data_IF_930422660750
#
_entry.id   IF_930422660750
#
_cell.length_a   1.000
_cell.length_b   1.000
_cell.length_c   1.000
_cell.angle_alpha   90.00
_cell.angle_beta   90.00
_cell.angle_gamma   90.00
#
_symmetry.space_group_name_H-M   'P 1'
#
loop_
_entity.id
_entity.type
_entity.pdbx_description
1 polymer ?
#
# COMPACT_ATOMS: atom_id res chain seq x y z
N UNK A 1 -12.75 60.83 -72.03
CA UNK A 1 -12.65 61.11 -69.48
C UNK A 1 -13.37 59.08 -69.39
N UNK A 2 -12.77 59.18 -68.94
CA UNK A 2 -13.13 57.79 -68.32
C UNK A 2 -12.18 57.62 -66.80
N UNK A 3 -12.83 57.83 -65.81
CA UNK A 3 -11.79 58.01 -64.53
C UNK A 3 -11.47 56.16 -63.82
N UNK A 4 -10.08 56.07 -63.63
CA UNK A 4 -9.58 54.85 -63.16
C UNK A 4 -10.08 55.33 -61.85
N UNK A 5 -10.32 53.76 -60.88
CA UNK A 5 -10.79 54.01 -59.43
C UNK A 5 -9.55 53.10 -59.32
N UNK A 6 -7.75 53.46 -58.61
CA UNK A 6 -7.61 51.91 -58.16
C UNK A 6 -7.70 51.33 -57.26
N UNK A 7 -8.36 50.36 -56.80
CA UNK A 7 -8.50 50.01 -55.48
C UNK A 7 -7.45 49.00 -54.70
N UNK A 8 -6.98 49.62 -53.70
CA UNK A 8 -6.14 49.59 -52.96
C UNK A 8 -6.36 48.58 -51.79
N UNK A 9 -5.88 47.04 -52.17
CA UNK A 9 -6.26 46.06 -51.37
C UNK A 9 -5.25 45.89 -50.26
N UNK A 10 -5.34 46.58 -48.85
CA UNK A 10 -5.02 46.04 -47.74
C UNK A 10 -5.04 44.60 -47.40
N UNK A 11 -4.18 43.95 -47.76
CA UNK A 11 -3.54 42.34 -47.32
C UNK A 11 -3.01 42.75 -45.39
N UNK A 12 -3.50 42.37 -44.96
CA UNK A 12 -4.53 42.04 -43.15
C UNK A 12 -3.33 40.72 -42.96
N UNK A 13 -2.15 40.59 -42.86
CA UNK A 13 -1.46 39.22 -42.47
C UNK A 13 -1.71 38.78 -41.26
N UNK A 14 -3.20 38.44 -40.69
CA UNK A 14 -2.73 37.46 -39.08
C UNK A 14 -1.88 37.12 -39.08
N UNK A 15 -0.43 37.38 -38.17
CA UNK A 15 0.10 36.37 -37.65
C UNK A 15 -0.58 35.63 -36.14
N UNK A 16 -0.73 34.51 -36.90
CA UNK A 16 -1.33 33.30 -35.79
C UNK A 16 -0.13 33.20 -35.15
N UNK A 17 0.10 33.93 -34.17
CA UNK A 17 1.06 33.06 -33.16
C UNK A 17 0.37 32.02 -32.10
N UNK A 18 0.50 30.74 -32.96
CA UNK A 18 0.63 29.65 -31.93
C UNK A 18 1.02 29.72 -30.57
N UNK A 19 0.40 29.93 -29.87
CA UNK A 19 1.09 29.78 -28.10
C UNK A 19 0.64 28.09 -28.31
N UNK A 20 2.10 27.45 -28.54
CA UNK A 20 2.08 26.21 -28.13
C UNK A 20 2.13 26.38 -26.63
N UNK A 21 1.08 25.97 -26.23
CA UNK A 21 0.81 25.53 -24.67
C UNK A 21 2.03 24.34 -24.58
N UNK A 22 2.94 24.31 -23.88
CA UNK A 22 3.96 23.45 -23.50
C UNK A 22 2.81 23.04 -22.21
N UNK A 23 2.51 21.31 -22.39
CA UNK A 23 1.92 20.73 -21.34
C UNK A 23 3.31 21.20 -20.00
N UNK A 24 2.39 21.61 -19.11
CA UNK A 24 3.25 21.83 -18.03
C UNK A 24 3.45 20.39 -17.28
N UNK A 25 4.76 20.05 -17.42
CA UNK A 25 5.50 19.48 -17.09
C UNK A 25 5.40 19.35 -15.58
N UNK A 26 4.22 18.45 -15.10
CA UNK A 26 4.12 18.64 -13.96
C UNK A 26 5.10 18.20 -12.76
N UNK A 27 5.67 19.08 -12.31
CA UNK A 27 7.18 19.37 -11.27
C UNK A 27 6.82 18.74 -10.22
N UNK A 28 7.77 17.96 -9.64
CA UNK A 28 7.36 17.06 -8.54
C UNK A 28 7.73 18.13 -7.14
N UNK A 29 6.63 18.96 -7.13
CA UNK A 29 6.28 20.17 -6.08
C UNK A 29 6.49 19.60 -4.96
N UNK A 30 5.94 20.19 -3.67
CA UNK A 30 5.88 20.02 -2.03
C UNK A 30 4.44 19.06 -2.38
N UNK A 31 3.29 19.81 -3.55
CA UNK A 31 2.05 19.26 -3.65
C UNK A 31 1.96 17.43 -4.24
N UNK A 32 3.06 17.54 -4.83
CA UNK A 32 3.05 16.38 -5.55
C UNK A 32 3.65 15.25 -4.13
N UNK A 33 4.49 15.65 -3.80
CA UNK A 33 4.83 14.76 -2.56
C UNK A 33 3.95 14.68 -1.39
N UNK A 34 3.30 15.50 -1.17
CA UNK A 34 2.15 15.74 -0.30
C UNK A 34 1.08 14.70 -0.71
N UNK A 35 0.95 14.39 -1.74
CA UNK A 35 -0.39 13.77 -2.21
C UNK A 35 -0.09 12.25 -2.25
N UNK A 36 1.28 11.96 -2.75
CA UNK A 36 2.19 10.92 -2.59
C UNK A 36 1.80 10.15 -1.05
N UNK A 37 2.92 10.95 -0.17
CA UNK A 37 3.00 10.75 1.33
C UNK A 37 1.24 10.32 1.22
N UNK A 38 0.25 10.95 1.48
CA UNK A 38 -1.38 10.66 2.29
C UNK A 38 -1.59 9.20 1.10
N UNK A 39 -1.05 8.47 0.46
CA UNK A 39 -1.57 7.73 -0.11
C UNK A 39 -0.76 6.23 0.88
N UNK A 40 0.78 6.19 1.10
CA UNK A 40 1.81 5.86 1.49
C UNK A 40 0.82 5.60 3.40
N UNK A 41 0.79 6.92 4.16
CA UNK A 41 -0.06 7.10 5.29
C UNK A 41 -1.61 6.10 5.17
N UNK A 42 -2.22 6.58 4.37
CA UNK A 42 -3.54 5.36 3.76
C UNK A 42 -3.06 4.11 3.97
N UNK A 43 -1.95 3.81 3.74
CA UNK A 43 -1.28 2.09 3.47
C UNK A 43 -1.05 1.46 4.47
N UNK A 44 -0.38 2.71 5.26
CA UNK A 44 0.12 2.64 6.90
C UNK A 44 -1.20 2.06 7.34
N UNK A 45 -2.18 2.94 7.58
CA UNK A 45 -2.99 2.68 8.68
C UNK A 45 -3.72 1.66 8.07
N UNK A 46 -4.10 1.18 6.74
CA UNK A 46 -5.03 0.02 6.62
C UNK A 46 -4.14 -1.46 7.10
N UNK A 47 -2.57 -1.28 6.93
CA UNK A 47 -1.63 -2.13 7.96
C UNK A 47 -2.15 -2.37 9.12
N UNK A 48 -2.38 -1.09 9.88
CA UNK A 48 -2.24 -1.30 11.54
C UNK A 48 -3.77 -1.90 11.17
N UNK A 49 -5.10 -1.75 11.00
CA UNK A 49 -6.11 -2.34 10.88
C UNK A 49 -6.20 -3.50 10.55
N UNK A 50 -5.31 -4.29 9.88
CA UNK A 50 -5.54 -5.60 9.28
C UNK A 50 -4.88 -6.35 10.59
N UNK A 51 -3.53 -6.05 11.07
CA UNK A 51 -2.62 -6.23 11.73
C UNK A 51 -3.91 -6.41 12.96
N UNK A 52 -4.82 -5.51 13.37
CA UNK A 52 -5.36 -5.80 14.59
C UNK A 52 -6.02 -6.80 14.57
N UNK A 53 -6.85 -6.55 13.48
CA UNK A 53 -7.77 -7.76 13.20
C UNK A 53 -7.46 -9.12 13.24
N UNK A 54 -6.58 -9.45 12.72
CA UNK A 54 -5.30 -10.52 12.89
C UNK A 54 -5.32 -11.11 14.65
N UNK A 55 -4.76 -9.99 15.31
CA UNK A 55 -4.51 -10.35 16.78
C UNK A 55 -6.28 -10.89 17.40
N UNK A 56 -6.89 -10.08 16.80
CA UNK A 56 -8.65 -10.63 17.55
C UNK A 56 -8.66 -12.37 16.76
N UNK A 57 -8.53 -12.47 15.52
CA UNK A 57 -8.39 -13.72 15.39
C UNK A 57 -7.79 -14.56 15.72
N UNK A 58 -6.55 -14.24 15.95
CA UNK A 58 -6.26 -15.32 17.04
C UNK A 58 -5.88 -14.87 18.50
N UNK A 59 -6.97 -14.23 18.84
CA UNK A 59 -7.12 -14.72 20.53
C UNK A 59 -8.80 -15.30 20.35
N UNK A 60 -9.35 -15.00 19.38
CA UNK A 60 -10.98 -16.00 19.20
C UNK A 60 -9.60 -17.07 18.52
N UNK A 61 -8.96 -17.86 18.12
CA UNK A 61 -8.63 -18.98 18.01
C UNK A 61 -7.95 -19.15 19.39
N UNK A 62 -7.10 -19.23 20.16
CA UNK A 62 -6.29 -19.29 21.46
C UNK A 62 -7.43 -19.89 22.42
N UNK A 63 -8.63 -18.66 22.55
CA UNK A 63 -9.57 -18.91 23.71
C UNK A 63 -10.43 -20.37 23.08
N UNK A 64 -10.20 -20.94 21.79
CA UNK A 64 -11.14 -22.28 21.62
C UNK A 64 -9.65 -23.23 22.05
N UNK A 65 -8.73 -23.61 21.63
CA UNK A 65 -7.26 -24.30 21.60
C UNK A 65 -7.15 -24.31 23.32
N UNK A 66 -7.30 -23.33 23.51
CA UNK A 66 -7.01 -23.47 25.36
C UNK A 66 -8.32 -23.67 26.58
N UNK A 67 -9.40 -24.11 25.61
CA UNK A 67 -10.64 -24.08 26.40
C UNK A 67 -11.11 -23.08 27.71
N UNK A 68 -10.97 -21.70 27.01
CA UNK A 68 -10.98 -20.58 27.73
C UNK A 68 -12.07 -20.36 27.49
N UNK A 69 -12.65 -20.38 26.18
CA UNK A 69 -13.91 -19.77 26.01
C UNK A 69 -15.41 -20.23 26.82
N UNK A 70 -16.23 -19.66 27.46
CA UNK A 70 -17.49 -20.08 28.41
C UNK A 70 -18.19 -20.94 27.71
N UNK A 71 -18.28 -20.38 26.15
CA UNK A 71 -19.13 -21.14 25.06
C UNK A 71 -18.54 -21.36 23.59
N UNK A 72 -17.97 -22.98 23.69
CA UNK A 72 -17.11 -22.89 22.53
C UNK A 72 -17.78 -22.75 21.05
N UNK A 73 -18.63 -23.26 20.99
CA UNK A 73 -20.26 -23.13 20.09
C UNK A 73 -19.88 -21.52 19.56
N UNK A 74 -20.25 -20.63 20.57
CA UNK A 74 -19.86 -18.95 20.14
C UNK A 74 -18.94 -19.00 19.98
N UNK A 75 -18.11 -19.25 20.17
CA UNK A 75 -16.32 -18.90 20.05
C UNK A 75 -16.21 -19.51 18.99
N UNK A 76 -16.39 -20.69 18.29
CA UNK A 76 -16.39 -21.13 17.01
C UNK A 76 -17.04 -20.33 15.46
N UNK A 77 -18.38 -20.00 16.19
CA UNK A 77 -18.73 -19.01 15.03
C UNK A 77 -17.99 -17.27 15.08
N UNK A 78 -18.12 -17.18 15.93
CA UNK A 78 -17.07 -15.84 16.17
C UNK A 78 -15.47 -16.15 15.28
N UNK A 79 -14.93 -17.34 15.12
CA UNK A 79 -13.62 -17.89 14.63
C UNK A 79 -13.46 -17.45 13.34
N UNK A 80 -14.95 -17.88 12.46
CA UNK A 80 -15.45 -17.89 11.44
C UNK A 80 -15.40 -16.56 10.58
N UNK A 81 -16.51 -16.04 11.81
CA UNK A 81 -16.20 -14.09 11.41
C UNK A 81 -15.33 -13.82 11.17
N UNK A 82 -14.49 -13.83 12.11
CA UNK A 82 -13.14 -13.19 12.44
C UNK A 82 -12.14 -13.60 11.41
N UNK A 83 -12.11 -14.59 10.89
CA UNK A 83 -11.78 -14.88 9.95
C UNK A 83 -11.51 -14.04 8.44
N UNK A 84 -12.94 -14.48 7.91
CA UNK A 84 -13.51 -13.46 7.30
C UNK A 84 -13.17 -12.06 7.26
N UNK A 85 -13.22 -11.70 8.46
CA UNK A 85 -13.09 -10.12 8.68
C UNK A 85 -11.10 -10.16 8.12
N UNK A 86 -10.62 -11.06 8.60
CA UNK A 86 -9.05 -10.46 8.34
C UNK A 86 -8.79 -11.04 6.96
N UNK A 87 -9.65 -11.35 6.48
CA UNK A 87 -9.20 -11.56 4.97
C UNK A 87 -9.79 -10.46 3.94
N UNK A 88 -10.58 -9.95 4.62
CA UNK A 88 -11.66 -8.45 3.90
C UNK A 88 -10.51 -6.96 4.42
N UNK A 89 -10.14 -7.45 5.33
CA UNK A 89 -9.20 -6.38 6.26
C UNK A 89 -7.94 -6.19 5.13
N UNK A 90 -7.09 -7.46 5.27
CA UNK A 90 -6.08 -7.76 4.39
C UNK A 90 -6.60 -7.26 2.82
N UNK A 91 -7.31 -7.35 2.10
CA UNK A 91 -8.06 -7.40 0.70
C UNK A 91 -8.03 -5.58 0.90
N UNK A 92 -8.82 -5.06 1.59
CA UNK A 92 -8.68 -3.89 1.58
C UNK A 92 -7.09 -2.73 1.86
N UNK A 93 -6.61 -3.15 2.53
CA UNK A 93 -5.15 -3.25 2.52
C UNK A 93 -4.53 -3.13 0.86
N UNK A 94 -4.79 -4.32 0.44
CA UNK A 94 -3.85 -5.13 -1.16
C UNK A 94 -4.73 -3.41 -2.31
N UNK A 95 -5.82 -2.82 -2.33
CA UNK A 95 -6.63 -1.94 -2.68
C UNK A 95 -5.64 -0.58 -2.55
N UNK A 96 -4.65 -0.28 -1.09
CA UNK A 96 -4.21 0.73 -0.48
C UNK A 96 -3.04 0.70 -1.01
N UNK A 97 -2.50 -0.19 -0.71
CA UNK A 97 -1.39 -0.39 -1.62
C UNK A 97 -0.65 -0.58 -3.27
N UNK A 98 -1.86 -1.18 -3.90
CA UNK A 98 -2.20 -0.38 -5.23
C UNK A 98 -2.05 0.68 -5.92
N UNK A 99 -3.11 1.39 -5.20
CA UNK A 99 -3.68 2.67 -5.34
C UNK A 99 -1.88 3.49 -4.65
N UNK A 100 -1.33 2.87 -4.09
CA UNK A 100 -0.21 4.00 -3.33
C UNK A 100 1.28 3.76 -4.82
N UNK A 101 1.39 2.26 -5.00
CA UNK A 101 2.36 1.65 -6.00
C UNK A 101 2.06 2.91 -7.54
N UNK A 102 0.50 3.36 -8.09
CA UNK A 102 0.40 4.05 -8.81
C UNK A 102 0.98 6.00 -8.97
N UNK A 103 0.59 5.92 -6.92
CA UNK A 103 1.08 7.06 -6.80
C UNK A 103 2.50 7.15 -6.98
N UNK A 104 3.02 6.55 -6.44
CA UNK A 104 4.23 6.27 -6.51
C UNK A 104 5.06 6.36 -8.10
N UNK A 105 4.56 5.96 -8.79
CA UNK A 105 5.14 5.89 -10.23
C UNK A 105 5.24 7.18 -10.66
N UNK A 106 3.97 7.70 -10.45
CA UNK A 106 3.11 9.03 -10.89
C UNK A 106 4.60 10.04 -10.38
N UNK A 107 4.50 9.88 -9.02
CA UNK A 107 5.32 10.64 -8.30
C UNK A 107 7.15 10.87 -9.04
N UNK A 108 7.59 9.58 -8.67
CA UNK A 108 9.04 9.12 -9.14
C UNK A 108 8.83 10.10 -10.69
N UNK A 109 8.09 9.15 -11.63
CA UNK A 109 8.31 10.09 -13.21
C UNK A 109 7.78 12.06 -13.06
N UNK A 110 7.62 12.44 -12.35
CA UNK A 110 7.27 13.88 -11.99
C UNK A 110 8.67 14.09 -11.46
N UNK A 111 9.46 13.79 -10.19
CA UNK A 111 10.39 13.88 -9.87
C UNK A 111 12.12 13.99 -11.05
N UNK A 112 11.95 12.64 -11.92
CA UNK A 112 13.14 12.51 -12.70
C UNK A 112 12.63 13.60 -13.97
N UNK A 113 11.64 14.10 -14.30
CA UNK A 113 11.34 15.14 -15.42
C UNK A 113 11.93 16.58 -14.44
N UNK A 114 11.70 16.65 -13.61
CA UNK A 114 11.78 17.82 -13.05
C UNK A 114 13.28 18.04 -12.70
N UNK A 115 14.07 17.23 -12.17
CA UNK A 115 15.46 16.83 -12.06
C UNK A 115 15.91 17.17 -13.68
N UNK A 116 15.45 16.58 -14.77
CA UNK A 116 16.67 16.98 -15.51
C UNK A 116 16.19 18.22 -16.68
N UNK A 117 15.27 19.32 -16.01
CA UNK A 117 14.84 20.63 -16.21
C UNK A 117 15.78 21.22 -15.29
N UNK A 118 16.48 20.83 -14.50
CA UNK A 118 18.16 21.68 -13.66
C UNK A 118 18.79 22.36 -14.49
N UNK A 119 18.83 23.16 -15.27
CA UNK A 119 19.98 23.81 -15.89
C UNK A 119 21.71 23.53 -15.14
N UNK A 120 22.22 23.84 -13.91
CA UNK A 120 23.06 23.34 -13.15
C UNK A 120 23.43 21.76 -12.92
N UNK A 121 24.58 21.29 -13.72
CA UNK A 121 24.89 20.00 -13.76
C UNK A 121 25.08 19.48 -11.89
N UNK A 122 25.30 20.69 -11.07
CA UNK A 122 25.54 19.66 -9.98
C UNK A 122 24.29 19.40 -8.62
N UNK A 123 23.50 20.23 -9.16
CA UNK A 123 22.37 20.27 -8.77
C UNK A 123 21.43 19.32 -9.37
N UNK A 124 21.43 18.66 -10.74
CA UNK A 124 20.78 18.18 -11.57
C UNK A 124 21.15 16.61 -10.87
N UNK A 125 22.33 16.71 -10.75
CA UNK A 125 23.61 15.38 -10.41
C UNK A 125 22.60 14.81 -8.90
N UNK A 126 22.65 15.82 -7.85
CA UNK A 126 22.41 15.34 -6.84
C UNK A 126 20.76 15.29 -6.47
N UNK A 127 19.69 15.69 -7.48
CA UNK A 127 19.02 15.38 -7.62
C UNK A 127 18.07 14.08 -8.41
N UNK A 128 19.07 13.44 -9.08
CA UNK A 128 19.15 12.34 -9.44
C UNK A 128 18.83 11.25 -8.55
N UNK A 129 20.35 11.75 -7.87
CA UNK A 129 20.94 10.74 -6.68
C UNK A 129 19.84 11.03 -5.28
N UNK A 130 19.18 11.81 -4.97
CA UNK A 130 17.99 11.68 -4.31
C UNK A 130 16.93 10.51 -4.59
N UNK A 131 17.05 11.14 -6.04
CA UNK A 131 15.38 10.24 -7.00
C UNK A 131 15.61 8.64 -6.49
N UNK A 132 17.25 8.16 -6.89
CA UNK A 132 17.47 6.93 -6.82
C UNK A 132 17.51 6.55 -5.81
N UNK A 133 17.89 6.94 -4.53
CA UNK A 133 18.34 6.43 -2.97
C UNK A 133 16.32 5.97 -2.82
N UNK A 134 15.33 7.87 -2.60
CA UNK A 134 14.08 7.26 -2.67
C UNK A 134 13.82 6.09 -3.13
N UNK A 135 13.52 5.65 -4.79
CA UNK A 135 13.17 4.71 -5.25
C UNK A 135 13.36 3.34 -4.67
N UNK A 136 14.95 3.43 -4.50
CA UNK A 136 15.77 2.27 -3.75
C UNK A 136 14.82 2.03 -2.51
N UNK A 137 14.65 2.73 -1.54
CA UNK A 137 14.44 2.37 -0.31
C UNK A 137 12.60 2.07 -0.35
N UNK A 138 11.99 2.98 -1.50
CA UNK A 138 10.40 2.33 -1.66
C UNK A 138 10.29 1.18 -2.09
N UNK A 139 11.32 0.85 -3.27
CA UNK A 139 11.42 -0.75 -3.51
C UNK A 139 11.73 -1.65 -2.70
N UNK A 140 13.03 -1.39 -1.29
CA UNK A 140 12.49 -2.22 -0.34
C UNK A 140 11.49 -2.42 0.50
N UNK A 141 10.80 -1.62 0.73
CA UNK A 141 9.90 -1.75 1.24
C UNK A 141 8.48 -2.54 0.84
N UNK A 142 8.88 -2.27 -0.63
CA UNK A 142 7.61 -3.33 -0.96
C UNK A 142 7.78 -5.26 -1.20
N UNK A 143 9.01 -4.95 -1.17
CA UNK A 143 9.53 -6.34 -0.91
C UNK A 143 8.76 -7.20 0.62
N UNK A 144 9.49 -5.98 1.48
CA UNK A 144 9.18 -6.52 2.69
C UNK A 144 7.54 -6.51 2.38
N UNK A 145 6.68 -5.87 2.15
CA UNK A 145 5.03 -6.28 2.54
C UNK A 145 4.73 -7.13 1.35
N UNK A 146 5.31 -7.81 0.49
CA UNK A 146 5.53 -8.85 -0.07
C UNK A 146 5.32 -10.30 0.24
N UNK A 147 6.45 -9.91 1.41
CA UNK A 147 6.80 -11.42 2.02
C UNK A 147 5.79 -11.25 3.58
N UNK A 148 5.84 -10.08 4.15
CA UNK A 148 4.31 -9.98 5.28
C UNK A 148 3.10 -10.15 4.89
N UNK A 149 2.86 -10.36 3.21
CA UNK A 149 1.32 -10.68 3.01
C UNK A 149 1.97 -12.07 2.31
N UNK A 150 2.55 -12.77 1.95
CA UNK A 150 2.81 -14.65 1.68
C UNK A 150 2.63 -15.01 3.32
N UNK A 151 3.38 -14.32 4.29
CA UNK A 151 3.37 -15.06 5.54
C UNK A 151 1.47 -15.16 6.03
N UNK A 152 0.94 -14.01 5.69
CA UNK A 152 -0.62 -13.74 6.00
C UNK A 152 -1.17 -15.01 5.55
N UNK A 153 -1.19 -15.06 4.11
CA UNK A 153 -1.69 -16.09 2.97
C UNK A 153 -1.50 -17.39 3.80
N UNK A 154 -0.30 -18.04 3.75
CA UNK A 154 -0.11 -19.02 4.55
C UNK A 154 -0.51 -19.32 6.02
N UNK A 155 -0.72 -18.60 6.88
CA UNK A 155 -1.64 -18.51 8.15
C UNK A 155 -3.07 -18.45 8.20
N UNK A 156 -3.17 -17.87 7.14
CA UNK A 156 -5.36 -18.10 6.76
C UNK A 156 -5.20 -19.19 6.49
N UNK A 157 -4.61 -20.02 5.41
CA UNK A 157 -4.80 -21.65 5.43
C UNK A 157 -4.76 -22.45 6.64
N UNK A 158 -3.61 -22.36 7.10
CA UNK A 158 -3.85 -22.53 8.56
C UNK A 158 -4.68 -22.62 9.89
N UNK A 159 -5.57 -21.99 9.75
CA UNK A 159 -6.70 -21.32 10.74
C UNK A 159 -8.03 -21.87 10.11
N UNK A 160 -8.11 -21.56 8.56
CA UNK A 160 -9.12 -22.36 7.94
C UNK A 160 -9.28 -23.76 7.84
N UNK A 161 -8.14 -24.73 7.73
CA UNK A 161 -7.78 -25.92 7.92
C UNK A 161 -8.58 -26.58 9.62
N UNK A 162 -7.92 -26.15 10.67
CA UNK A 162 -8.41 -26.14 11.61
C UNK A 162 -9.49 -25.59 12.04
N UNK A 163 -10.22 -24.63 11.77
CA UNK A 163 -11.87 -24.28 11.72
C UNK A 163 -12.17 -25.63 11.03
N UNK A 164 -12.40 -25.78 9.94
CA UNK A 164 -12.70 -27.02 9.46
C UNK A 164 -12.77 -28.14 9.73
N UNK A 165 -11.71 -28.57 10.55
CA UNK A 165 -11.47 -29.56 11.53
C UNK A 165 -12.52 -29.57 12.64
N UNK A 166 -12.34 -28.31 13.42
CA UNK A 166 -13.16 -28.27 14.57
C UNK A 166 -14.66 -28.02 14.57
N UNK A 167 -15.09 -27.63 12.58
CA UNK A 167 -16.27 -27.71 12.11
C UNK A 167 -17.04 -29.48 12.32
N UNK A 168 -16.57 -30.20 11.78
CA UNK A 168 -16.99 -31.68 12.12
C UNK A 168 -16.89 -31.80 13.44
N UNK A 169 -16.20 -31.67 14.62
CA UNK A 169 -16.06 -32.08 15.98
C UNK A 169 -15.73 -31.30 16.69
N UNK A 170 -16.55 -30.49 17.13
CA UNK A 170 -16.30 -29.51 18.65
C UNK A 170 -16.39 -29.93 19.62
N UNK A 171 -15.48 -30.84 20.49
CA UNK A 171 -15.40 -31.29 21.42
C UNK A 171 -14.07 -31.14 22.44
N UNK A 172 -14.01 -31.64 22.89
CA UNK A 172 -13.01 -31.25 24.07
C UNK A 172 -11.59 -32.34 23.81
N UNK A 173 -12.12 -33.49 23.12
CA UNK A 173 -10.78 -34.13 22.54
C UNK A 173 -10.84 -34.04 21.06
N UNK A 174 -11.47 -33.23 20.14
CA UNK A 174 -10.96 -32.64 19.04
C UNK A 174 -9.99 -31.54 19.12
N UNK A 175 -10.35 -30.29 20.09
CA UNK A 175 -9.23 -29.51 20.88
C UNK A 175 -8.51 -30.14 21.08
N UNK A 176 -8.01 -31.24 22.19
CA UNK A 176 -6.73 -31.60 22.38
C UNK A 176 -5.56 -32.16 21.37
N UNK A 177 -6.65 -32.84 20.21
CA UNK A 177 -5.58 -33.18 19.12
C UNK A 177 -4.89 -31.78 18.24
N UNK A 178 -5.57 -30.65 18.65
CA UNK A 178 -5.33 -29.48 17.66
C UNK A 178 -4.30 -29.11 18.60
N UNK A 179 -3.44 -28.90 19.98
CA UNK A 179 -2.63 -28.36 20.85
C UNK A 179 -1.04 -28.39 19.89
N UNK A 180 -0.58 -29.33 19.18
CA UNK A 180 0.27 -29.29 18.43
C UNK A 180 0.36 -27.95 17.44
N UNK A 181 -1.04 -28.38 16.67
CA UNK A 181 -1.05 -27.04 15.66
C UNK A 181 -1.46 -25.93 16.04
N UNK A 182 -2.04 -25.54 17.29
CA UNK A 182 -2.44 -24.30 17.83
C UNK A 182 -0.78 -23.61 17.90
N UNK A 183 0.24 -24.21 18.63
CA UNK A 183 1.62 -23.77 19.06
C UNK A 183 2.15 -22.79 17.75
N UNK A 184 2.02 -24.39 16.20
CA UNK A 184 2.75 -23.86 15.37
C UNK A 184 1.96 -22.64 14.98
N UNK A 185 0.39 -22.47 14.70
CA UNK A 185 0.22 -21.34 14.43
C UNK A 185 0.45 -20.08 15.17
N UNK A 186 0.45 -20.15 16.66
CA UNK A 186 1.09 -19.26 16.84
C UNK A 186 2.26 -18.48 16.65
N UNK A 187 3.31 -19.22 16.60
CA UNK A 187 4.84 -18.86 16.12
C UNK A 187 4.81 -18.33 14.90
N UNK A 188 3.72 -18.93 13.81
CA UNK A 188 3.35 -17.82 12.10
C UNK A 188 2.24 -16.71 12.85
N UNK A 189 1.40 -16.58 13.34
CA UNK A 189 0.69 -15.53 14.01
C UNK A 189 2.07 -14.26 14.19
N UNK A 190 3.13 -15.02 14.94
CA UNK A 190 3.97 -13.81 15.81
C UNK A 190 4.92 -13.29 14.57
N UNK A 191 5.66 -14.03 13.38
CA UNK A 191 6.18 -14.49 12.44
C UNK A 191 5.31 -12.93 11.60
N UNK A 192 3.64 -12.72 11.42
CA UNK A 192 3.27 -12.14 10.51
C UNK A 192 3.29 -10.64 11.42
N UNK A 193 2.67 -10.96 12.69
CA UNK A 193 3.13 -9.62 13.97
C UNK A 193 4.63 -8.49 13.23
N UNK A 194 5.63 -9.55 14.09
CA UNK A 194 7.17 -9.01 13.37
C UNK A 194 6.97 -8.49 12.03
N UNK A 195 7.28 -8.78 11.11
CA UNK A 195 6.67 -8.32 9.93
C UNK A 195 5.86 -7.87 9.14
N UNK A 196 5.03 -7.41 9.79
CA UNK A 196 4.19 -6.19 9.46
C UNK A 196 4.64 -4.95 10.32
N UNK A 197 4.71 -5.38 11.61
CA UNK A 197 5.67 -4.01 11.94
C UNK A 197 6.78 -3.47 11.68
N UNK A 198 7.46 -4.45 10.70
CA UNK A 198 9.07 -3.66 10.22
C UNK A 198 8.18 -3.28 9.13
N UNK A 199 7.54 -3.61 8.24
CA UNK A 199 7.12 -2.73 7.03
C UNK A 199 6.57 -1.48 7.25
N UNK A 200 5.59 -1.40 8.37
CA UNK A 200 5.12 -0.09 8.97
C UNK A 200 6.25 0.70 9.58
N UNK A 201 7.10 0.60 10.23
CA UNK A 201 8.42 0.95 10.74
C UNK A 201 9.10 1.67 9.08
N UNK A 202 9.48 0.91 8.16
CA UNK A 202 9.85 1.29 6.88
C UNK A 202 9.14 2.29 6.74
N UNK A 203 8.01 2.23 6.43
CA UNK A 203 7.37 3.28 5.58
C UNK A 203 7.25 4.45 6.63
N UNK A 204 7.34 4.76 7.92
CA UNK A 204 7.06 5.62 8.93
C UNK A 204 8.61 6.20 8.80
N UNK A 205 9.54 5.67 8.65
CA UNK A 205 11.18 6.32 8.17
C UNK A 205 11.30 7.17 6.76
N UNK A 206 9.97 6.28 6.16
CA UNK A 206 10.52 6.91 4.62
C UNK A 206 9.76 8.20 4.37
N UNK A 207 8.67 8.14 5.19
CA UNK A 207 7.54 9.55 5.26
C UNK A 207 8.45 10.50 5.91
N UNK A 208 9.08 9.68 7.21
CA UNK A 208 10.16 10.81 7.93
C UNK A 208 10.83 11.38 7.11
N UNK A 209 11.94 10.62 6.01
CA UNK A 209 13.07 11.04 4.98
C UNK A 209 12.34 11.96 3.91
N UNK A 210 10.98 12.04 3.91
CA UNK A 210 10.12 13.11 2.58
C UNK A 210 9.96 14.34 3.06
N UNK A 211 9.37 14.30 4.38
CA UNK A 211 8.85 16.01 5.12
C UNK A 211 10.28 16.58 5.46
N UNK A 212 9.80 18.04 4.87
CA UNK A 212 10.67 18.88 5.08
C UNK A 212 11.46 19.50 6.33
#
# INVERSE_FOLDING_TARGET
MKRNKVCLVFALAAAAAALRATPAAAQAGPEQTARFLKTVEATVRSIGESRAQLQKTVATYNSITEMTAKDLKSAYKDLGKDVADSEKKVADGRVKADEMNVAAESYFSAWKASAAAISDPGLRKRSEERLAASQAQFGKIAVAGKDARQSFDTLMIDVKDQSTFLGHDLNASAIATLKPNAAKFNARANTVFTKTDGVTKMYEEYIASMRP
#
